data_IF_819867258366
#
_entry.id   IF_819867258366
#
_cell.length_a   1.000
_cell.length_b   1.000
_cell.length_c   1.000
_cell.angle_alpha   90.00
_cell.angle_beta   90.00
_cell.angle_gamma   90.00
#
_symmetry.space_group_name_H-M   'P 1'
#
loop_
_entity.id
_entity.type
_entity.pdbx_description
1 polymer ?
#
# COMPACT_ATOMS: atom_id res chain seq x y z
N UNK A 1 -21.08 32.09 4.27
CA UNK A 1 -21.43 31.31 3.25
C UNK A 1 -20.90 30.02 2.65
N UNK A 2 -20.68 28.35 2.97
CA UNK A 2 -19.88 27.47 2.32
C UNK A 2 -19.73 27.75 0.97
N UNK A 3 -18.52 27.97 0.33
CA UNK A 3 -18.46 27.36 -0.97
C UNK A 3 -19.21 26.38 -1.49
N UNK A 4 -19.40 26.40 -2.54
CA UNK A 4 -20.58 25.12 -3.23
C UNK A 4 -20.00 24.57 -4.84
N UNK A 5 -19.23 25.59 -5.15
CA UNK A 5 -18.70 25.32 -6.41
C UNK A 5 -17.19 25.94 -5.81
N UNK A 6 -16.21 25.13 -6.74
CA UNK A 6 -14.58 25.05 -6.92
C UNK A 6 -13.60 25.50 -8.13
N UNK A 7 -13.12 25.99 -8.26
CA UNK A 7 -12.00 26.02 -10.03
C UNK A 7 -11.53 24.12 -9.49
N UNK A 8 -11.10 24.05 -10.60
CA UNK A 8 -10.29 22.35 -11.19
C UNK A 8 -10.23 23.09 -12.42
N UNK A 9 -8.59 21.78 -12.59
CA UNK A 9 -8.15 21.82 -14.05
C UNK A 9 -8.57 20.52 -14.57
N UNK A 10 -8.56 20.39 -15.41
CA UNK A 10 -9.29 19.11 -16.09
C UNK A 10 -8.45 18.70 -17.41
N UNK A 11 -8.52 17.86 -17.55
CA UNK A 11 -8.60 17.10 -18.88
C UNK A 11 -9.91 16.76 -19.87
N UNK A 12 -9.83 17.57 -20.68
CA UNK A 12 -11.01 17.57 -21.26
C UNK A 12 -11.17 16.50 -22.36
N UNK A 13 -10.04 16.43 -23.04
CA UNK A 13 -9.56 15.35 -24.52
C UNK A 13 -8.17 15.24 -24.14
N UNK A 14 -7.91 13.80 -24.65
CA UNK A 14 -6.36 13.29 -24.55
C UNK A 14 -5.62 13.66 -25.43
N UNK A 15 -4.23 14.30 -25.25
CA UNK A 15 -3.49 15.14 -26.32
C UNK A 15 -3.96 16.71 -26.30
N UNK A 16 -4.32 17.47 -25.01
CA UNK A 16 -4.66 18.72 -25.24
C UNK A 16 -4.10 18.85 -23.72
N UNK A 17 -4.09 20.29 -23.71
CA UNK A 17 -3.58 20.81 -22.24
C UNK A 17 -5.08 20.85 -21.59
N UNK A 18 -4.70 20.83 -20.48
CA UNK A 18 -5.80 21.07 -19.12
C UNK A 18 -6.30 22.43 -18.96
N UNK A 19 -7.92 22.52 -19.29
CA UNK A 19 -8.77 23.67 -19.24
C UNK A 19 -9.20 23.81 -17.34
N UNK A 20 -9.34 25.19 -17.53
CA UNK A 20 -9.87 25.52 -16.56
C UNK A 20 -11.30 25.51 -16.31
N UNK A 21 -11.85 25.05 -15.07
CA UNK A 21 -13.67 24.83 -15.05
C UNK A 21 -14.25 24.99 -13.86
N UNK A 22 -15.23 25.71 -13.81
CA UNK A 22 -15.52 25.67 -12.28
C UNK A 22 -16.88 24.45 -12.25
N UNK A 23 -16.37 23.89 -10.48
CA UNK A 23 -17.44 22.68 -10.69
C UNK A 23 -18.30 23.05 -9.39
N UNK A 24 -18.92 21.78 -9.19
CA UNK A 24 -19.37 21.33 -7.66
C UNK A 24 -18.42 21.05 -6.54
N UNK A 25 -18.53 21.78 -5.62
CA UNK A 25 -17.90 20.48 -4.65
C UNK A 25 -18.70 19.57 -4.36
N UNK A 26 -17.83 18.30 -4.03
CA UNK A 26 -18.22 16.73 -3.56
C UNK A 26 -18.79 17.16 -2.45
N UNK A 27 -19.80 16.11 -2.31
CA UNK A 27 -20.67 15.87 -1.36
C UNK A 27 -19.93 14.51 -0.65
N UNK A 28 -19.22 14.46 0.65
CA UNK A 28 -18.74 12.63 1.14
C UNK A 28 -19.95 11.44 1.35
N UNK A 29 -19.85 10.45 0.86
CA UNK A 29 -20.68 9.32 1.39
C UNK A 29 -19.89 8.53 2.49
N UNK A 30 -20.94 7.59 2.99
CA UNK A 30 -21.31 7.34 4.27
C UNK A 30 -19.25 7.24 4.82
N UNK A 31 -18.84 6.70 4.06
CA UNK A 31 -17.01 6.45 4.44
C UNK A 31 -15.94 7.30 3.97
N UNK A 32 -16.40 8.77 2.99
CA UNK A 32 -15.57 9.42 2.61
C UNK A 32 -15.41 10.64 3.29
N UNK A 33 -14.00 11.67 3.37
CA UNK A 33 -13.93 12.61 3.58
C UNK A 33 -13.74 13.68 2.56
N UNK A 34 -14.12 14.61 2.39
CA UNK A 34 -14.04 15.69 1.67
C UNK A 34 -12.88 16.58 2.49
N UNK A 35 -11.67 17.20 1.47
CA UNK A 35 -10.75 17.82 2.23
C UNK A 35 -10.68 18.73 0.65
N UNK A 36 -9.97 20.04 1.46
CA UNK A 36 -9.84 21.12 1.16
C UNK A 36 -8.36 20.72 0.78
N UNK A 37 -8.04 20.81 -0.66
CA UNK A 37 -6.74 20.71 -0.59
C UNK A 37 -5.45 21.84 -0.37
N UNK A 38 -4.49 21.39 -0.10
CA UNK A 38 -3.36 22.51 0.53
C UNK A 38 -2.15 21.78 -0.38
N UNK A 39 -1.88 20.57 -0.50
CA UNK A 39 -1.17 20.48 -1.44
C UNK A 39 -1.73 18.77 -2.40
N UNK A 40 -0.50 18.88 -3.72
CA UNK A 40 -1.23 17.99 -4.31
C UNK A 40 0.31 17.59 -5.26
N UNK A 41 0.50 16.74 -5.46
CA UNK A 41 1.47 15.86 -6.10
C UNK A 41 1.45 15.49 -7.55
N UNK A 42 2.11 16.21 -8.56
CA UNK A 42 2.69 16.07 -9.68
C UNK A 42 2.88 15.21 -10.37
N UNK A 43 2.73 14.36 -10.65
CA UNK A 43 3.59 13.15 -11.05
C UNK A 43 3.36 12.41 -12.51
N UNK A 44 4.76 11.82 -12.82
CA UNK A 44 4.65 11.24 -14.57
C UNK A 44 3.65 10.49 -15.00
N UNK A 45 3.04 10.07 -14.40
CA UNK A 45 1.67 9.64 -14.81
C UNK A 45 0.30 10.32 -15.19
N UNK A 46 0.67 11.58 -15.15
CA UNK A 46 -0.39 13.07 -15.12
C UNK A 46 -0.12 13.46 -16.30
N UNK A 47 0.94 13.74 -17.01
CA UNK A 47 1.01 13.75 -18.08
C UNK A 47 0.65 12.66 -19.73
N UNK A 48 1.01 11.25 -18.78
CA UNK A 48 1.01 10.46 -19.91
C UNK A 48 -1.04 10.13 -19.57
N UNK A 49 -1.63 10.34 -18.59
CA UNK A 49 -2.83 10.59 -18.59
C UNK A 49 -3.25 11.64 -19.41
N UNK A 50 -3.06 12.69 -19.46
CA UNK A 50 -3.30 13.49 -19.99
C UNK A 50 -3.18 13.82 -21.96
N UNK A 51 -1.84 13.44 -22.20
CA UNK A 51 -1.19 13.03 -23.05
C UNK A 51 -1.74 11.93 -23.93
N UNK A 52 -1.98 10.70 -23.69
CA UNK A 52 -1.57 9.19 -24.07
C UNK A 52 -3.04 8.30 -23.81
N UNK A 53 -3.62 9.25 -22.65
CA UNK A 53 -5.28 8.42 -22.11
C UNK A 53 -4.50 7.14 -20.85
N UNK A 54 -3.64 7.27 -20.26
CA UNK A 54 -3.12 6.26 -19.55
C UNK A 54 -3.87 5.94 -18.45
N UNK A 55 -4.49 4.68 -18.36
CA UNK A 55 -5.29 3.98 -17.30
C UNK A 55 -6.76 3.98 -18.13
N UNK A 56 -7.11 4.82 -19.50
CA UNK A 56 -8.21 4.75 -20.37
C UNK A 56 -9.47 5.24 -19.25
N UNK A 57 -9.24 6.21 -18.37
CA UNK A 57 -10.07 7.19 -17.49
C UNK A 57 -11.06 7.97 -18.79
N UNK A 58 -12.38 7.51 -17.66
CA UNK A 58 -13.65 8.50 -18.63
C UNK A 58 -13.17 10.20 -18.35
N UNK A 59 -13.35 10.66 -19.75
CA UNK A 59 -13.17 12.09 -19.61
C UNK A 59 -14.48 12.71 -20.03
N UNK A 60 -14.13 14.12 -18.76
CA UNK A 60 -13.86 14.78 -18.57
C UNK A 60 -13.33 13.95 -17.05
N UNK A 61 -11.56 14.60 -16.77
CA UNK A 61 -11.36 13.82 -15.67
C UNK A 61 -9.92 15.05 -14.90
N UNK A 62 -10.04 14.96 -13.77
CA UNK A 62 -8.95 15.97 -12.95
C UNK A 62 -7.66 14.69 -13.15
N UNK A 63 -6.40 15.66 -12.40
CA UNK A 63 -5.00 15.00 -12.10
C UNK A 63 -4.37 15.24 -10.93
N UNK A 64 -3.03 14.26 -10.57
CA UNK A 64 -2.81 14.13 -9.56
C UNK A 64 -3.33 13.69 -8.30
N UNK A 65 -2.94 12.22 -8.24
CA UNK A 65 -3.66 11.46 -6.91
C UNK A 65 -3.05 11.46 -5.37
N UNK A 66 -1.71 12.06 -5.31
CA UNK A 66 -1.06 11.97 -4.07
C UNK A 66 -1.74 13.65 -3.77
N UNK A 67 -2.45 13.88 -2.53
CA UNK A 67 -2.83 14.85 -2.10
C UNK A 67 -3.08 15.16 -0.67
N UNK A 68 -2.91 16.58 0.01
CA UNK A 68 -3.01 16.71 1.13
C UNK A 68 -3.60 17.84 1.26
N UNK A 69 -4.60 17.57 2.62
CA UNK A 69 -5.04 18.96 2.86
C UNK A 69 -6.51 18.63 3.64
N UNK A 70 -6.98 19.67 4.55
CA UNK A 70 -7.81 19.67 5.84
C UNK A 70 -9.08 19.35 5.23
N UNK A 71 -9.69 18.66 5.90
CA UNK A 71 -11.11 17.88 6.19
C UNK A 71 -12.00 18.90 6.53
N UNK A 72 -12.93 18.94 5.88
CA UNK A 72 -13.71 19.90 5.59
C UNK A 72 -15.70 19.59 5.97
N UNK A 73 -15.39 17.86 5.20
CA UNK A 73 -16.68 17.42 5.58
C UNK A 73 -15.93 15.93 5.73
N UNK A 74 -16.94 14.97 6.41
CA UNK A 74 -16.75 13.68 6.82
C UNK A 74 -18.51 12.69 6.98
N UNK A 75 -18.58 11.77 6.05
CA UNK A 75 -19.23 10.94 6.40
C UNK A 75 -19.54 10.14 7.56
N UNK A 76 -20.64 9.70 8.08
CA UNK A 76 -20.86 9.65 9.02
C UNK A 76 -20.52 8.27 9.84
N UNK A 77 -19.78 7.19 8.57
CA UNK A 77 -18.89 6.09 9.25
C UNK A 77 -17.38 5.95 8.70
N UNK A 78 -16.85 7.44 8.68
CA UNK A 78 -15.46 8.01 9.23
C UNK A 78 -15.26 7.84 10.59
N UNK A 79 -14.41 7.37 11.16
CA UNK A 79 -13.65 7.42 12.47
C UNK A 79 -12.35 7.63 12.42
N UNK A 80 -11.80 8.15 13.51
CA UNK A 80 -10.41 8.06 13.66
C UNK A 80 -9.79 10.07 13.62
N UNK A 81 -10.61 10.72 12.60
CA UNK A 81 -10.75 11.90 12.36
C UNK A 81 -11.59 12.79 12.42
N UNK A 82 -11.62 13.89 12.32
CA UNK A 82 -12.14 14.93 12.87
C UNK A 82 -11.90 16.31 11.53
N UNK A 83 -12.99 17.47 11.76
CA UNK A 83 -12.75 18.43 10.71
C UNK A 83 -11.82 18.86 11.23
N UNK A 84 -11.53 19.69 10.49
CA UNK A 84 -10.41 20.62 10.97
C UNK A 84 -8.90 19.83 10.63
N UNK A 85 -8.86 18.53 11.28
CA UNK A 85 -7.55 17.57 10.52
C UNK A 85 -6.97 17.69 9.46
N UNK A 86 -5.62 17.52 9.26
CA UNK A 86 -4.93 17.79 8.33
C UNK A 86 -5.07 16.15 7.80
N UNK A 87 -4.47 15.81 6.32
CA UNK A 87 -4.52 14.88 6.24
C UNK A 87 -3.82 14.10 5.06
N UNK A 88 -3.44 13.09 4.30
CA UNK A 88 -2.74 12.77 3.09
C UNK A 88 -3.04 11.81 3.18
N UNK A 89 -3.34 11.39 1.36
CA UNK A 89 -3.45 10.14 1.03
C UNK A 89 -3.60 9.57 -0.09
N UNK A 90 -4.08 8.42 -0.99
CA UNK A 90 -3.63 8.40 -2.32
C UNK A 90 -5.16 8.64 -2.81
N UNK A 91 -5.63 9.47 -3.52
CA UNK A 91 -6.70 9.54 -4.29
C UNK A 91 -7.49 8.43 -5.12
N UNK A 92 -8.33 8.36 -5.26
CA UNK A 92 -9.29 7.50 -6.38
C UNK A 92 -9.26 7.76 -8.04
N UNK A 93 -9.75 7.29 -8.63
CA UNK A 93 -9.63 7.61 -10.33
C UNK A 93 -10.79 8.53 -10.45
N UNK A 94 -11.57 8.55 -10.13
CA UNK A 94 -13.26 9.95 -10.08
C UNK A 94 -12.53 11.29 -10.41
N UNK A 95 -13.02 11.83 -11.17
CA UNK A 95 -13.24 13.54 -10.92
C UNK A 95 -13.20 14.14 -9.94
N UNK A 96 -13.59 13.66 -8.42
CA UNK A 96 -13.89 14.85 -7.52
C UNK A 96 -13.13 13.97 -6.19
N UNK A 97 -12.27 12.87 -6.89
CA UNK A 97 -10.96 12.31 -5.54
C UNK A 97 -9.67 12.86 -5.84
N UNK A 98 -8.86 13.81 -7.23
CA UNK A 98 -7.87 13.82 -7.10
C UNK A 98 -7.55 15.35 -7.27
N UNK A 99 -6.05 15.86 -7.57
CA UNK A 99 -6.07 16.99 -6.47
C UNK A 99 -5.68 18.28 -7.72
N UNK A 100 -6.14 18.20 -8.69
CA UNK A 100 -6.08 19.12 -10.01
C UNK A 100 -7.13 19.78 -9.84
N UNK A 101 -7.44 20.24 -8.52
CA UNK A 101 -8.86 21.06 -8.27
C UNK A 101 -8.82 21.36 -6.51
N UNK A 102 -9.50 22.35 -6.15
CA UNK A 102 -9.95 22.51 -4.57
C UNK A 102 -9.68 21.45 -3.79
N UNK A 103 -10.83 21.17 -3.60
CA UNK A 103 -11.43 20.16 -2.61
C UNK A 103 -11.46 18.68 -3.16
N UNK A 104 -11.38 17.57 -2.69
CA UNK A 104 -11.45 16.03 -3.04
C UNK A 104 -11.92 15.63 -2.34
N UNK A 105 -12.37 14.37 -2.54
CA UNK A 105 -12.79 13.27 -1.84
C UNK A 105 -11.40 11.87 -1.34
N UNK A 106 -11.42 11.70 -0.59
CA UNK A 106 -10.69 10.41 0.00
C UNK A 106 -11.96 9.53 0.81
N UNK A 107 -11.18 8.47 0.77
CA UNK A 107 -12.14 7.13 1.22
C UNK A 107 -11.09 6.69 2.20
N UNK A 108 -12.01 6.23 3.59
CA UNK A 108 -11.60 5.71 4.73
C UNK A 108 -11.00 4.64 4.19
N UNK A 109 -9.41 4.75 4.95
CA UNK A 109 -8.71 3.83 4.49
C UNK A 109 -7.70 3.80 3.62
N UNK A 110 -7.88 5.18 2.51
CA UNK A 110 -6.53 5.45 1.39
C UNK A 110 -6.10 7.05 2.06
N UNK A 111 -6.38 7.36 3.27
CA UNK A 111 -5.46 8.26 3.90
C UNK A 111 -5.11 8.64 5.54
N UNK A 112 -4.65 9.15 5.68
CA UNK A 112 -3.57 9.23 7.05
C UNK A 112 -3.78 10.91 8.09
N UNK A 113 -3.65 11.09 8.98
CA UNK A 113 -3.42 12.43 9.59
C UNK A 113 -2.22 13.01 9.10
N UNK A 114 -1.87 13.94 8.80
CA UNK A 114 -0.29 14.94 8.89
C UNK A 114 0.25 14.46 9.93
N UNK A 115 1.06 14.29 10.66
CA UNK A 115 1.51 14.15 11.61
C UNK A 115 2.39 15.98 11.90
N UNK A 116 2.15 15.97 13.18
CA UNK A 116 2.77 17.78 13.33
C UNK A 116 3.70 18.32 13.39
N UNK A 117 5.02 16.96 13.32
CA UNK A 117 5.98 17.59 12.57
C UNK A 117 6.78 17.47 11.28
N UNK A 118 5.61 17.48 10.21
CA UNK A 118 5.88 17.54 8.46
C UNK A 118 4.81 18.54 8.08
N UNK A 119 5.37 19.26 7.54
CA UNK A 119 4.30 20.04 6.25
C UNK A 119 3.76 18.93 5.45
N UNK A 120 2.06 19.81 4.83
CA UNK A 120 1.26 19.08 3.48
C UNK A 120 2.22 18.53 2.50
N UNK A 121 3.05 19.52 1.91
CA UNK A 121 3.77 19.26 1.16
C UNK A 121 4.64 17.96 1.28
N UNK A 122 5.39 17.55 2.04
CA UNK A 122 6.03 16.66 2.71
C UNK A 122 5.12 15.21 2.66
N UNK A 123 4.20 15.32 3.00
CA UNK A 123 2.93 14.37 3.42
C UNK A 123 2.39 13.74 2.26
N UNK A 124 2.42 14.59 1.06
CA UNK A 124 1.68 14.64 -0.43
C UNK A 124 3.38 14.03 -1.30
N UNK A 125 4.31 13.63 -0.18
CA UNK A 125 5.35 13.13 -0.66
C UNK A 125 5.24 11.32 -0.27
N UNK A 126 4.60 11.13 0.47
CA UNK A 126 4.61 9.58 1.17
C UNK A 126 4.15 8.71 -0.01
N UNK A 127 5.46 7.50 0.31
CA UNK A 127 5.86 6.66 -0.87
C UNK A 127 4.51 5.33 -1.49
N UNK A 128 4.58 5.12 -2.17
CA UNK A 128 3.68 3.71 -2.40
C UNK A 128 4.78 2.63 -2.13
N UNK A 129 4.54 1.26 -1.93
CA UNK A 129 4.81 0.12 -1.92
C UNK A 129 4.45 -0.93 -2.14
N UNK A 130 4.80 -1.97 -3.19
CA UNK A 130 4.61 -3.08 -3.47
C UNK A 130 5.44 -4.39 -2.53
N UNK A 131 4.28 -4.76 -2.34
CA UNK A 131 4.26 -6.05 -1.04
C UNK A 131 4.41 -7.25 -2.22
N UNK A 132 5.51 -8.08 -2.38
CA UNK A 132 5.32 -9.42 -2.96
C UNK A 132 5.47 -10.42 -2.50
N UNK A 133 4.61 -11.55 -2.76
CA UNK A 133 4.30 -12.33 -1.91
C UNK A 133 3.29 -12.45 -0.47
N UNK A 134 2.18 -11.60 -0.42
CA UNK A 134 1.43 -11.51 -0.26
C UNK A 134 0.59 -12.16 0.91
N UNK A 135 0.32 -13.59 0.13
CA UNK A 135 -0.21 -14.63 1.16
C UNK A 135 0.89 -15.33 2.04
N UNK A 136 2.11 -14.78 1.63
CA UNK A 136 2.94 -15.32 3.24
C UNK A 136 2.60 -14.74 4.28
N UNK A 137 3.06 -15.54 5.62
CA UNK A 137 3.40 -14.76 7.14
C UNK A 137 3.74 -13.79 7.07
N UNK A 138 5.31 -13.20 6.31
CA UNK A 138 5.98 -12.06 6.07
C UNK A 138 5.62 -10.80 5.26
N UNK A 139 4.54 -11.41 4.13
CA UNK A 139 4.03 -10.58 3.47
C UNK A 139 2.89 -10.07 4.09
N UNK A 140 2.11 -10.75 5.13
CA UNK A 140 1.13 -10.68 5.71
C UNK A 140 1.34 -9.48 6.90
N UNK A 141 2.19 -9.68 7.51
CA UNK A 141 2.64 -8.69 8.46
C UNK A 141 3.37 -7.31 7.94
N UNK A 142 3.87 -8.08 6.74
CA UNK A 142 4.52 -6.66 5.95
C UNK A 142 3.21 -5.65 5.66
N UNK A 143 2.35 -6.06 4.82
CA UNK A 143 0.80 -5.54 4.73
C UNK A 143 0.66 -4.47 6.45
N UNK A 144 -0.15 -4.79 7.18
CA UNK A 144 -0.79 -4.78 8.44
C UNK A 144 1.03 -3.31 9.16
N UNK A 145 2.16 -3.88 9.11
CA UNK A 145 3.13 -2.70 9.51
C UNK A 145 3.11 -1.41 8.11
N UNK A 146 2.53 -2.01 7.09
CA UNK A 146 2.61 -0.73 6.10
C UNK A 146 1.38 0.18 6.65
N UNK A 147 0.88 -0.39 6.46
CA UNK A 147 -0.84 0.05 6.94
C UNK A 147 -0.73 1.24 8.41
N UNK A 148 0.00 0.38 9.37
CA UNK A 148 0.11 0.88 11.01
C UNK A 148 1.36 2.66 10.68
N UNK A 149 2.13 1.95 10.00
CA UNK A 149 3.30 3.27 9.49
C UNK A 149 2.39 4.16 8.72
N UNK A 150 1.50 4.05 8.27
CA UNK A 150 0.49 5.39 7.34
C UNK A 150 1.16 5.30 6.12
N UNK A 151 1.76 3.87 5.18
CA UNK A 151 1.70 4.02 3.61
C UNK A 151 0.72 4.42 3.12
N UNK A 152 0.23 5.13 2.36
CA UNK A 152 -1.06 5.50 1.44
C UNK A 152 -1.43 4.65 0.58
N UNK A 153 -0.24 4.00 -0.11
CA UNK A 153 -0.32 3.03 -1.14
C UNK A 153 -0.04 1.89 -0.86
N UNK A 154 -0.79 0.89 -0.92
CA UNK A 154 -0.07 -0.45 -0.32
C UNK A 154 -0.32 -1.58 -1.44
N UNK A 155 0.47 -1.55 -2.83
CA UNK A 155 -0.15 -2.65 -2.96
C UNK A 155 0.71 -4.15 -2.95
N UNK A 156 -0.58 -5.14 -3.31
CA UNK A 156 0.18 -6.54 -2.75
C UNK A 156 0.22 -7.39 -4.41
N UNK A 157 1.15 -8.15 -4.61
CA UNK A 157 0.99 -9.06 -5.03
C UNK A 157 1.06 -10.26 -4.61
N UNK A 158 -0.29 -11.11 -4.77
CA UNK A 158 -0.25 -12.44 -3.82
C UNK A 158 -1.40 -13.54 -4.96
N UNK A 159 -1.98 -14.24 -4.38
CA UNK A 159 -2.82 -15.26 -5.02
C UNK A 159 -4.53 -14.30 -4.89
N UNK A 160 -5.66 -14.12 -5.66
CA UNK A 160 -6.34 -14.02 -5.94
C UNK A 160 -7.12 -14.03 -4.45
N UNK A 161 -7.44 -15.33 -4.44
CA UNK A 161 -8.20 -16.15 -2.91
C UNK A 161 -7.70 -15.04 -2.14
N UNK A 162 -6.80 -14.30 -1.48
CA UNK A 162 -6.55 -13.80 -0.63
C UNK A 162 -6.70 -12.47 -0.45
N UNK A 163 -7.61 -11.79 -1.51
CA UNK A 163 -8.05 -10.52 -1.80
C UNK A 163 -8.83 -10.14 -0.34
N UNK A 164 -9.72 -10.42 0.06
CA UNK A 164 -10.73 -9.99 1.14
C UNK A 164 -9.75 -10.13 2.36
N UNK A 165 -8.91 -10.88 2.59
CA UNK A 165 -8.14 -11.10 3.85
C UNK A 165 -7.02 -10.12 3.62
N UNK A 166 -6.19 -9.85 2.65
CA UNK A 166 -5.41 -8.75 2.52
C UNK A 166 -5.76 -7.20 2.60
N UNK A 167 -6.96 -6.77 2.16
CA UNK A 167 -7.67 -5.62 2.30
C UNK A 167 -8.02 -5.67 3.63
N UNK A 168 -8.16 -6.86 4.44
CA UNK A 168 -8.65 -6.49 5.54
C UNK A 168 -7.74 -6.16 6.94
N UNK A 169 -6.48 -6.89 6.27
CA UNK A 169 -5.27 -6.21 6.62
C UNK A 169 -4.38 -4.59 6.71
N UNK A 170 -5.26 -4.10 5.38
CA UNK A 170 -4.62 -2.77 4.92
C UNK A 170 -4.23 -2.69 3.85
N UNK A 171 -3.83 -3.76 3.16
CA UNK A 171 -3.77 -3.75 1.33
C UNK A 171 -4.84 -2.58 0.43
N UNK A 172 -4.48 -1.31 -0.13
CA UNK A 172 -5.13 -0.67 -0.75
C UNK A 172 -5.18 -1.39 -1.95
N UNK A 173 -4.35 -2.22 -2.69
CA UNK A 173 -4.81 -2.88 -4.04
C UNK A 173 -3.87 -4.41 -3.84
N UNK A 174 -4.85 -5.35 -4.79
CA UNK A 174 -4.35 -6.92 -4.60
C UNK A 174 -4.17 -7.42 -6.06
N UNK A 175 -3.14 -7.90 -6.74
CA UNK A 175 -2.86 -7.94 -7.89
C UNK A 175 -2.77 -9.35 -7.92
N UNK A 176 -2.97 -9.94 -9.02
CA UNK A 176 -2.57 -11.86 -9.00
C UNK A 176 -1.52 -11.83 -9.25
N UNK A 177 -1.19 -12.70 -8.83
CA UNK A 177 0.28 -13.47 -8.74
C UNK A 177 0.35 -13.87 -10.50
N UNK A 178 -0.13 -14.62 -10.82
CA UNK A 178 -0.46 -15.65 -11.98
C UNK A 178 -0.13 -15.00 -13.37
N UNK A 179 0.61 -15.66 -13.80
CA UNK A 179 1.46 -15.00 -15.25
C UNK A 179 2.74 -14.71 -15.08
N UNK A 180 3.20 -14.53 -16.47
CA UNK A 180 4.61 -13.85 -16.52
C UNK A 180 4.77 -13.06 -15.44
N UNK A 181 6.19 -12.36 -15.79
CA UNK A 181 6.84 -11.01 -14.59
C UNK A 181 6.06 -9.91 -15.74
N UNK A 182 6.62 -9.66 -16.77
CA UNK A 182 6.06 -8.96 -17.52
C UNK A 182 4.39 -8.59 -17.62
N UNK A 183 3.85 -9.80 -17.56
CA UNK A 183 2.16 -9.10 -17.10
C UNK A 183 2.08 -8.88 -15.76
N UNK A 184 2.36 -9.94 -14.72
CA UNK A 184 2.27 -8.82 -13.47
C UNK A 184 3.31 -7.27 -13.08
N UNK A 185 4.09 -7.35 -13.46
CA UNK A 185 4.40 -5.75 -13.71
C UNK A 185 3.26 -4.98 -15.00
N UNK A 186 3.27 -5.26 -15.58
CA UNK A 186 2.05 -4.36 -16.27
C UNK A 186 1.15 -4.17 -15.39
N UNK A 187 0.35 -5.07 -14.75
CA UNK A 187 -0.56 -4.84 -13.65
C UNK A 187 -0.75 -4.45 -12.63
N UNK A 188 1.04 -4.41 -11.91
CA UNK A 188 1.25 -3.04 -11.08
C UNK A 188 1.16 -1.69 -11.67
N UNK A 189 2.05 -1.64 -12.31
CA UNK A 189 2.48 -0.20 -13.60
C UNK A 189 1.07 0.62 -13.79
N UNK A 190 0.13 -0.69 -13.53
CA UNK A 190 -1.73 0.19 -13.62
C UNK A 190 -1.79 0.79 -13.08
N UNK A 191 -1.48 0.46 -11.48
CA UNK A 191 -1.66 0.92 -10.62
C UNK A 191 -0.67 2.34 -9.88
N UNK A 192 0.70 2.01 -9.61
CA UNK A 192 1.41 2.58 -9.30
C UNK A 192 2.25 3.40 -10.03
N UNK A 193 2.01 3.54 -11.67
CA UNK A 193 3.05 3.98 -12.89
C UNK A 193 4.55 4.05 -13.02
N UNK A 194 5.34 4.62 -13.41
CA UNK A 194 6.75 4.79 -13.44
C UNK A 194 7.38 5.58 -12.08
N UNK A 195 6.66 5.49 -11.19
CA UNK A 195 6.84 6.17 -9.65
C UNK A 195 7.01 5.25 -8.66
N UNK A 196 7.32 4.10 -8.51
CA UNK A 196 7.66 3.43 -7.55
C UNK A 196 9.02 2.83 -6.99
N UNK A 197 9.16 3.59 -5.62
CA UNK A 197 10.36 3.93 -5.24
C UNK A 197 11.04 2.54 -4.32
N UNK A 198 9.92 1.69 -3.67
CA UNK A 198 9.55 0.83 -2.49
C UNK A 198 9.28 -0.26 -3.04
N UNK A 199 10.03 -1.69 -2.73
CA UNK A 199 9.30 -2.73 -2.96
C UNK A 199 9.60 -3.99 -1.45
N UNK A 200 9.27 -4.70 -0.96
CA UNK A 200 9.66 -5.71 -0.67
C UNK A 200 9.05 -6.79 -0.72
N UNK A 201 9.92 -7.95 -1.10
CA UNK A 201 10.05 -9.05 -1.60
C UNK A 201 10.67 -10.48 -0.50
N UNK A 202 9.50 -10.71 0.29
CA UNK A 202 10.07 -12.19 1.27
C UNK A 202 10.06 -13.01 0.36
N UNK A 203 9.73 -13.52 -0.89
CA UNK A 203 9.99 -14.56 -1.15
C UNK A 203 10.57 -14.88 -2.57
N UNK A 204 10.90 -14.24 -3.28
CA UNK A 204 11.38 -14.89 -4.23
C UNK A 204 13.17 -14.90 -4.36
N UNK A 205 13.45 -15.86 -5.15
CA UNK A 205 14.73 -16.37 -4.86
C UNK A 205 15.84 -15.60 -5.91
N UNK A 206 15.58 -14.97 -6.90
CA UNK A 206 16.12 -13.87 -7.37
C UNK A 206 15.79 -12.41 -7.52
N UNK A 207 14.74 -11.97 -7.08
CA UNK A 207 14.02 -10.79 -6.97
C UNK A 207 13.96 -9.82 -8.05
N UNK A 208 14.36 -10.60 -9.44
CA UNK A 208 14.27 -10.15 -10.66
C UNK A 208 13.05 -9.25 -11.13
N UNK A 209 11.64 -9.77 -10.43
CA UNK A 209 10.50 -8.95 -10.44
C UNK A 209 10.80 -7.87 -9.50
N UNK A 210 11.03 -8.22 -8.45
CA UNK A 210 10.71 -6.87 -7.79
C UNK A 210 11.73 -5.41 -8.16
N UNK A 211 13.05 -5.95 -8.68
CA UNK A 211 13.71 -5.16 -8.85
C UNK A 211 13.55 -4.39 -10.38
N UNK A 212 12.76 -4.90 -11.47
CA UNK A 212 11.97 -4.52 -12.62
C UNK A 212 10.65 -3.95 -12.51
N UNK A 213 10.27 -4.08 -11.17
CA UNK A 213 8.79 -2.63 -10.94
C UNK A 213 8.93 -1.58 -10.30
N UNK A 214 10.66 -1.04 -10.12
CA UNK A 214 11.03 -0.36 -9.81
C UNK A 214 10.77 1.19 -10.89
N UNK A 215 10.72 1.86 -10.79
CA UNK A 215 10.79 3.29 -11.31
C UNK A 215 12.43 3.41 -12.24
N UNK A 216 12.44 3.50 -13.45
CA UNK A 216 13.71 4.09 -14.07
C UNK A 216 14.66 5.57 -13.50
N UNK A 217 13.39 6.09 -13.40
CA UNK A 217 14.07 7.51 -13.26
C UNK A 217 14.16 8.17 -11.82
N UNK A 218 14.01 7.25 -10.75
CA UNK A 218 14.25 7.30 -8.95
C UNK A 218 14.80 6.35 -8.51
N UNK A 219 15.82 6.40 -8.12
CA UNK A 219 16.15 5.43 -7.07
C UNK A 219 15.84 5.00 -6.28
N UNK A 220 15.65 3.66 -6.34
CA UNK A 220 14.53 2.30 -5.96
C UNK A 220 15.33 1.82 -4.77
N UNK A 221 14.49 1.27 -3.75
CA UNK A 221 14.99 0.34 -2.47
C UNK A 221 14.14 -0.83 -2.86
N UNK A 222 14.73 -1.93 -2.49
CA UNK A 222 14.38 -3.03 -2.43
C UNK A 222 14.71 -3.87 -0.90
N UNK A 223 13.63 -4.48 -0.03
CA UNK A 223 13.55 -5.20 1.10
C UNK A 223 13.55 -6.45 0.79
N UNK A 224 14.54 -7.74 1.33
CA UNK A 224 14.15 -8.69 0.93
C UNK A 224 14.57 -9.67 2.40
N UNK A 225 13.84 -10.71 2.10
CA UNK A 225 14.30 -11.61 3.34
C UNK A 225 15.22 -13.11 2.87
N UNK A 226 15.06 -13.09 1.80
CA UNK A 226 16.22 -14.20 0.95
C UNK A 226 16.99 -13.44 0.52
N UNK A 227 18.53 -14.17 0.67
CA UNK A 227 20.11 -14.03 0.15
C UNK A 227 19.59 -13.19 -1.08
N UNK A 228 20.31 -11.94 -1.77
CA UNK A 228 20.46 -11.22 -2.76
C UNK A 228 21.76 -11.81 -2.96
N UNK A 229 22.07 -12.18 -4.52
CA UNK A 229 23.24 -11.23 -4.82
C UNK A 229 22.91 -10.29 -5.71
N UNK A 230 24.81 -9.10 -5.24
CA UNK A 230 24.59 -7.94 -5.59
C UNK A 230 24.30 -8.06 -7.07
N UNK A 231 23.10 -7.06 -7.48
CA UNK A 231 22.64 -6.77 -8.74
C UNK A 231 22.71 -5.20 -9.20
N UNK A 232 23.79 -4.94 -9.93
CA UNK A 232 24.25 -3.66 -10.62
C UNK A 232 22.80 -2.95 -10.63
N UNK A 233 22.13 -1.34 -10.84
CA UNK A 233 21.16 -0.84 -10.96
C UNK A 233 21.12 0.52 -10.53
N UNK A 234 20.27 1.55 -10.62
CA UNK A 234 20.09 2.33 -10.11
C UNK A 234 18.85 1.74 -8.70
N UNK A 235 19.65 1.25 -7.93
CA UNK A 235 18.50 1.00 -6.64
C UNK A 235 19.35 0.43 -5.64
N UNK A 236 18.94 0.24 -4.04
CA UNK A 236 19.93 -0.41 -3.13
C UNK A 236 18.96 -1.94 -2.65
N UNK A 237 19.58 -2.52 -2.72
CA UNK A 237 18.88 -4.20 -2.01
C UNK A 237 19.39 -4.29 -0.78
N UNK A 238 18.57 -4.19 0.13
CA UNK A 238 18.70 -4.56 1.53
C UNK A 238 18.19 -5.91 1.84
N UNK A 239 18.88 -6.78 2.59
CA UNK A 239 18.39 -8.28 3.33
C UNK A 239 18.07 -7.78 4.87
N UNK A 240 16.83 -7.93 4.56
CA UNK A 240 16.26 -7.75 6.01
C UNK A 240 15.48 -8.97 6.50
N UNK A 241 17.10 -9.51 7.47
CA UNK A 241 16.36 -11.05 8.53
C UNK A 241 15.94 -10.25 9.53
N UNK A 242 15.04 -11.12 9.85
CA UNK A 242 13.91 -10.84 10.90
C UNK A 242 14.39 -11.35 11.90
N UNK A 243 15.84 -11.28 12.49
CA UNK A 243 16.58 -11.70 13.90
C UNK A 243 16.61 -10.48 14.50
N UNK A 244 16.24 -10.62 16.01
CA UNK A 244 16.05 -9.03 16.98
C UNK A 244 17.42 -9.16 17.42
N UNK A 245 18.33 -9.95 17.26
CA UNK A 245 19.52 -10.54 17.64
C UNK A 245 20.39 -9.87 17.10
N UNK A 246 20.42 -9.82 15.65
CA UNK A 246 20.71 -8.40 14.45
C UNK A 246 21.01 -7.48 15.17
N UNK A 247 19.56 -6.43 15.35
CA UNK A 247 19.13 -5.50 15.52
C UNK A 247 18.46 -5.60 16.72
N UNK A 248 19.14 -5.25 17.91
CA UNK A 248 18.72 -5.51 19.44
C UNK A 248 18.07 -3.78 19.96
N UNK A 249 19.10 -3.01 19.06
CA UNK A 249 17.89 -1.40 20.02
C UNK A 249 16.71 -1.53 19.13
N UNK A 250 16.26 -1.19 18.28
CA UNK A 250 15.34 -1.48 17.02
C UNK A 250 14.24 -2.90 17.83
N UNK A 251 14.87 -4.08 18.24
CA UNK A 251 13.93 -4.92 18.65
C UNK A 251 13.22 -4.84 19.49
N UNK A 252 14.11 -3.89 20.64
CA UNK A 252 13.47 -4.15 22.04
C UNK A 252 12.30 -2.49 21.67
N UNK A 253 12.36 -1.66 21.51
CA UNK A 253 11.41 -1.02 21.27
C UNK A 253 10.11 -1.48 19.99
N UNK A 254 10.50 -1.85 19.35
CA UNK A 254 9.22 -2.92 18.29
C UNK A 254 8.70 -3.36 19.22
N UNK A 255 9.24 -4.40 20.13
CA UNK A 255 8.69 -5.49 21.19
C UNK A 255 8.13 -5.07 22.32
N UNK A 256 8.29 -3.67 22.48
CA UNK A 256 7.37 -2.51 23.70
C UNK A 256 6.07 -2.25 23.02
N UNK A 257 6.08 -1.56 21.52
CA UNK A 257 4.86 -1.68 20.97
C UNK A 257 4.12 -2.45 20.42
N UNK A 258 4.12 -3.68 20.18
CA UNK A 258 3.66 -4.84 19.32
C UNK A 258 2.76 -5.41 20.25
N UNK A 259 2.27 -5.85 21.67
CA UNK A 259 1.47 -5.96 22.40
C UNK A 259 0.09 -5.06 22.49
N UNK A 260 0.57 -3.25 22.65
CA UNK A 260 -0.60 -2.36 22.10
C UNK A 260 -0.78 -2.26 20.67
N UNK A 261 -0.68 -2.53 19.82
CA UNK A 261 -1.14 -3.11 18.62
C UNK A 261 -2.01 -4.28 18.25
N UNK A 262 -1.75 -5.21 18.98
CA UNK A 262 -2.49 -6.22 19.16
C UNK A 262 -3.48 -6.19 19.78
N UNK A 263 -3.21 -5.75 21.25
CA UNK A 263 -4.92 -5.61 21.45
C UNK A 263 -5.61 -4.46 21.34
N UNK A 264 -4.99 -3.88 20.17
CA UNK A 264 -5.81 -2.71 19.97
C UNK A 264 -6.55 -2.98 18.81
N UNK A 265 -6.10 -4.36 17.91
CA UNK A 265 -6.76 -4.83 17.08
C UNK A 265 -6.02 -4.08 15.38
N UNK A 266 -4.82 -3.72 15.29
CA UNK A 266 -4.15 -2.55 14.78
C UNK A 266 -2.99 -3.65 14.07
N UNK A 267 -2.74 -5.11 14.94
CA UNK A 267 -1.90 -5.48 14.37
C UNK A 267 -2.84 -7.36 14.47
N UNK A 268 -3.17 -8.15 13.98
CA UNK A 268 -4.01 -8.79 14.11
C UNK A 268 -3.06 -10.20 14.23
N UNK A 269 -2.64 -11.30 14.69
CA UNK A 269 -2.36 -12.34 14.78
C UNK A 269 -3.18 -13.38 13.46
N UNK A 270 -1.97 -14.09 13.12
CA UNK A 270 -2.40 -15.01 11.43
C UNK A 270 -2.63 -16.21 12.06
N UNK A 271 -3.94 -16.72 10.85
CA UNK A 271 -4.26 -18.05 11.40
C UNK A 271 -3.15 -19.36 11.27
N UNK A 272 -3.18 -20.32 12.22
CA UNK A 272 -2.66 -21.65 11.58
C UNK A 272 -3.13 -23.05 11.94
N UNK A 273 -2.73 -23.59 11.69
CA UNK A 273 -2.83 -24.81 11.74
C UNK A 273 -2.12 -25.45 13.03
N UNK A 274 -3.11 -26.69 14.01
CA UNK A 274 -2.12 -27.73 15.09
C UNK A 274 -2.00 -28.67 14.99
N UNK A 275 -0.60 -29.04 15.07
CA UNK A 275 -0.23 -30.48 15.02
C UNK A 275 -0.50 -30.93 16.29
N UNK A 276 -1.19 -32.02 16.74
CA UNK A 276 -1.60 -32.68 17.80
C UNK A 276 -0.64 -33.28 18.46
N UNK A 277 -0.79 -34.15 19.78
CA UNK A 277 0.26 -35.20 20.25
C UNK A 277 1.20 -34.49 20.46
N UNK A 278 1.78 -33.45 20.79
CA UNK A 278 2.97 -32.41 21.36
C UNK A 278 4.11 -33.31 20.43
N UNK A 279 5.29 -33.46 21.38
CA UNK A 279 6.15 -33.75 20.55
C UNK A 279 6.55 -35.23 19.89
N UNK A 280 5.48 -35.21 18.68
CA UNK A 280 5.44 -36.40 17.73
C UNK A 280 6.50 -36.15 16.44
N UNK A 281 7.58 -37.01 16.87
CA UNK A 281 8.30 -37.10 15.85
C UNK A 281 8.11 -37.48 14.20
N UNK A 282 6.88 -38.37 14.06
CA UNK A 282 6.59 -38.57 12.62
C UNK A 282 5.70 -37.41 12.22
N UNK A 283 4.47 -36.70 12.87
CA UNK A 283 3.86 -36.08 12.32
C UNK A 283 4.51 -35.00 12.79
N UNK A 284 5.76 -34.20 13.02
CA UNK A 284 6.60 -33.19 12.56
C UNK A 284 7.36 -33.20 11.36
N UNK A 285 7.79 -34.49 11.41
CA UNK A 285 8.46 -34.75 10.20
C UNK A 285 7.61 -34.75 8.70
N UNK A 286 6.63 -35.22 9.06
CA UNK A 286 5.52 -35.37 7.34
C UNK A 286 5.16 -33.78 7.19
N UNK A 287 4.66 -32.63 8.04
CA UNK A 287 4.75 -31.53 8.19
C UNK A 287 5.63 -31.07 7.11
N UNK A 288 7.17 -31.32 8.07
CA UNK A 288 8.25 -30.50 7.46
C UNK A 288 8.54 -31.27 5.75
N UNK A 289 7.93 -32.69 5.65
CA UNK A 289 7.93 -32.77 4.58
C UNK A 289 6.96 -32.66 3.66
N UNK A 290 5.57 -32.48 3.90
CA UNK A 290 4.50 -31.65 2.98
C UNK A 290 4.85 -29.82 2.36
N UNK A 291 5.40 -29.51 3.58
CA UNK A 291 6.27 -27.96 3.51
C UNK A 291 7.23 -28.10 2.12
N UNK A 292 8.39 -28.64 2.15
CA UNK A 292 9.49 -29.08 1.16
C UNK A 292 8.93 -29.33 -0.16
N UNK A 293 7.76 -30.33 -0.68
CA UNK A 293 7.00 -30.91 -1.69
C UNK A 293 5.83 -29.78 -1.75
N UNK A 294 5.51 -28.79 -1.29
CA UNK A 294 4.88 -27.28 -1.42
C UNK A 294 2.78 -28.01 -1.10
N UNK A 295 2.71 -29.80 -0.63
CA UNK A 295 1.58 -30.15 -0.31
C UNK A 295 0.44 -30.02 0.58
N UNK A 296 1.56 -28.58 1.78
CA UNK A 296 0.63 -28.12 3.10
C UNK A 296 0.99 -27.07 3.27
N UNK A 297 0.41 -25.98 2.62
CA UNK A 297 1.15 -24.90 3.06
C UNK A 297 0.44 -24.06 3.84
N UNK A 298 1.08 -23.38 4.44
CA UNK A 298 0.40 -22.73 5.71
C UNK A 298 1.44 -22.68 7.32
N UNK A 299 1.09 -21.97 7.91
CA UNK A 299 1.42 -21.82 8.82
C UNK A 299 1.51 -22.80 10.56
N UNK A 300 2.36 -23.75 10.55
CA UNK A 300 2.35 -25.08 11.78
C UNK A 300 2.22 -24.45 13.39
N UNK A 301 1.72 -24.85 14.25
CA UNK A 301 2.08 -24.92 15.53
C UNK A 301 2.14 -26.31 16.38
N UNK A 302 2.56 -26.40 17.29
CA UNK A 302 2.75 -27.57 18.17
C UNK A 302 2.82 -27.37 19.79
N UNK A 303 2.00 -27.80 20.51
CA UNK A 303 2.18 -27.85 21.92
C UNK A 303 3.11 -28.98 22.56
N UNK A 304 4.24 -28.28 22.61
CA UNK A 304 5.48 -29.05 23.29
C UNK A 304 5.13 -29.67 24.57
N UNK A 305 4.41 -29.55 25.67
CA UNK A 305 3.89 -29.99 26.68
C UNK A 305 2.20 -30.36 26.88
N UNK A 306 1.66 -30.26 25.83
CA UNK A 306 0.69 -31.42 25.72
C UNK A 306 0.75 -32.60 25.50
N UNK A 307 1.02 -33.66 26.51
CA UNK A 307 1.30 -34.98 26.66
C UNK A 307 -0.05 -36.11 26.40
#
# INVERSE_FOLDING_TARGET
MTATQQQSLIVQETGKPVVEVTRPIPTPKEDEVVIKITSAGINPHDENIRDLGLFNQPLPNTLCNDVAGIIIAKGEKVFGVELNDHVFGYAGFEIDAKGSQQYAILQLGCFAEVPSNITDDQAATFPSVVILGGGSSCGKFAVQVAKITRIGKIVVVASSSNTDELKSYGATHVIDRHGTDAEIKARVQDVVGDELSYVYDPINKDHSLAVSLLSEKKRGKVATLLPVKAAPGNFDITQTMGLPHWNKEFSVEFFKLLPGWIKSGELKPLGFKLLEGGLNVDAFNKVLDDHRDGKNPGKWHFHPNDL
#
